data_IF_928096515151
#
_entry.id   IF_928096515151
#
_cell.length_a   1.000
_cell.length_b   1.000
_cell.length_c   1.000
_cell.angle_alpha   90.00
_cell.angle_beta   90.00
_cell.angle_gamma   90.00
#
_symmetry.space_group_name_H-M   'P 1'
#
loop_
_entity.id
_entity.type
_entity.pdbx_description
1 polymer ?
#
# COMPACT_ATOMS: atom_id res chain seq x y z
N UNK A 1 50.87 74.67 49.73
CA UNK A 1 49.50 74.05 49.94
C UNK A 1 49.35 73.41 48.52
N UNK A 2 48.70 72.39 47.91
CA UNK A 2 48.70 72.18 46.56
C UNK A 2 47.25 71.14 46.96
N UNK A 3 46.63 71.81 46.44
CA UNK A 3 45.23 71.13 45.91
C UNK A 3 44.91 70.95 44.22
N UNK A 4 44.98 69.59 43.85
CA UNK A 4 44.54 69.21 42.27
C UNK A 4 43.19 68.90 42.71
N UNK A 5 42.33 69.86 41.23
CA UNK A 5 41.20 68.47 40.82
C UNK A 5 41.30 67.65 39.48
N UNK A 6 40.89 66.95 39.85
CA UNK A 6 40.74 65.50 38.86
C UNK A 6 39.87 65.84 37.90
N UNK A 7 39.37 66.31 36.60
CA UNK A 7 38.20 66.09 35.97
C UNK A 7 37.74 64.72 35.23
N UNK A 8 36.56 64.60 35.31
CA UNK A 8 35.66 63.66 35.14
C UNK A 8 34.28 64.14 33.93
N UNK A 9 34.77 63.52 32.82
CA UNK A 9 33.81 63.30 31.31
C UNK A 9 33.18 62.00 31.30
N UNK A 10 31.91 62.78 31.46
CA UNK A 10 30.56 61.76 31.45
C UNK A 10 30.53 62.16 29.72
N UNK A 11 30.54 61.12 28.70
CA UNK A 11 30.31 61.42 27.88
C UNK A 11 28.78 60.05 27.81
N UNK A 12 27.73 61.27 27.07
CA UNK A 12 26.22 60.15 26.98
C UNK A 12 26.47 60.29 25.18
N UNK A 13 26.01 59.31 25.12
CA UNK A 13 26.10 58.47 24.07
C UNK A 13 24.66 58.20 23.42
N UNK A 14 23.79 59.12 22.64
CA UNK A 14 22.79 59.48 22.19
C UNK A 14 22.12 58.14 21.05
N UNK A 15 21.59 56.96 21.45
CA UNK A 15 21.24 55.83 21.35
C UNK A 15 20.20 56.13 20.72
N UNK A 16 20.17 56.26 18.99
CA UNK A 16 18.75 56.26 17.94
C UNK A 16 18.03 54.85 18.23
N UNK A 17 16.88 54.75 18.53
CA UNK A 17 15.70 53.37 18.39
C UNK A 17 15.93 52.77 17.32
N UNK A 18 16.16 51.87 17.19
CA UNK A 18 15.99 50.91 16.10
C UNK A 18 14.37 50.11 16.26
N UNK A 19 13.73 50.46 15.10
CA UNK A 19 12.22 49.55 14.98
C UNK A 19 12.51 48.03 14.98
N UNK A 20 12.57 47.54 15.93
CA UNK A 20 11.89 46.81 15.72
C UNK A 20 10.74 45.98 15.31
N UNK A 21 10.68 45.41 13.86
CA UNK A 21 9.49 44.53 13.53
C UNK A 21 8.84 43.79 13.86
N UNK A 22 8.28 43.55 14.83
CA UNK A 22 7.48 42.34 14.94
C UNK A 22 6.82 41.68 13.71
N UNK A 23 7.38 40.42 13.49
CA UNK A 23 7.05 39.31 12.33
C UNK A 23 5.63 38.89 12.52
N UNK A 24 4.83 38.90 12.71
CA UNK A 24 3.56 38.11 12.91
C UNK A 24 3.22 37.47 11.66
N UNK A 25 4.16 36.03 12.62
CA UNK A 25 3.82 34.98 12.16
C UNK A 25 2.38 33.88 12.09
N UNK A 26 1.48 34.35 11.02
CA UNK A 26 0.17 33.99 10.68
C UNK A 26 0.32 33.00 10.04
N UNK A 27 -0.02 31.77 10.43
CA UNK A 27 -0.28 30.38 10.26
C UNK A 27 0.30 29.29 11.36
N UNK A 28 -0.67 28.38 11.81
CA UNK A 28 0.08 27.46 12.65
C UNK A 28 -0.18 26.09 11.40
N UNK A 29 0.26 26.55 10.80
CA UNK A 29 0.06 25.13 9.35
C UNK A 29 1.80 24.75 9.26
N UNK A 30 1.99 23.66 10.08
CA UNK A 30 3.62 23.00 10.12
C UNK A 30 4.52 24.03 11.25
N UNK A 31 4.39 23.36 12.00
CA UNK A 31 5.75 23.72 13.34
C UNK A 31 6.29 22.59 12.98
N UNK A 32 7.96 23.24 12.68
CA UNK A 32 9.35 22.41 12.28
C UNK A 32 9.33 21.53 14.05
N UNK A 33 8.81 20.08 13.84
CA UNK A 33 8.83 19.18 14.88
C UNK A 33 9.84 18.87 15.26
N UNK A 34 11.13 19.80 15.90
CA UNK A 34 12.07 18.93 16.42
C UNK A 34 11.94 18.53 17.45
N UNK A 35 12.12 16.98 17.30
CA UNK A 35 12.27 15.45 18.38
C UNK A 35 13.67 16.08 18.73
N UNK A 36 13.57 16.11 19.77
CA UNK A 36 14.75 16.64 20.86
C UNK A 36 15.51 14.87 20.87
N UNK A 37 16.54 14.30 19.67
CA UNK A 37 16.91 12.67 20.22
C UNK A 37 15.97 11.38 19.68
N UNK A 38 14.99 11.61 18.67
CA UNK A 38 14.97 10.51 18.14
C UNK A 38 13.71 9.91 19.00
N UNK A 39 13.09 11.06 20.06
CA UNK A 39 12.23 10.69 20.61
C UNK A 39 10.47 11.98 20.43
N UNK A 40 9.09 11.38 19.87
CA UNK A 40 8.53 12.02 19.45
C UNK A 40 7.87 12.74 21.06
N UNK A 41 7.66 14.24 20.81
CA UNK A 41 7.06 14.70 21.83
C UNK A 41 5.49 14.88 21.99
N UNK A 42 4.92 14.86 23.08
CA UNK A 42 3.61 14.19 23.95
C UNK A 42 2.71 15.04 22.50
N UNK A 43 2.73 15.87 21.80
CA UNK A 43 2.13 16.59 20.36
C UNK A 43 2.06 15.52 19.26
N UNK A 44 3.17 15.28 19.27
CA UNK A 44 3.66 14.34 17.84
C UNK A 44 2.44 13.29 18.19
N UNK A 45 2.87 12.61 19.14
CA UNK A 45 2.30 11.13 19.91
C UNK A 45 0.93 11.58 19.80
N UNK A 46 0.42 12.27 20.22
CA UNK A 46 -1.14 12.41 20.10
C UNK A 46 -1.54 12.54 18.72
N UNK A 47 -0.87 13.27 18.11
CA UNK A 47 -1.44 13.36 16.43
C UNK A 47 -1.39 12.31 15.81
N UNK A 48 -0.60 11.00 15.99
CA UNK A 48 -0.16 10.20 15.58
C UNK A 48 -1.50 9.47 15.86
N UNK A 49 -1.70 9.36 17.10
CA UNK A 49 -2.86 8.36 17.37
C UNK A 49 -3.68 8.77 17.71
N UNK A 50 -4.17 10.44 16.78
CA UNK A 50 -5.54 10.74 16.14
C UNK A 50 -5.54 9.76 14.94
N UNK A 51 -4.43 10.41 13.79
CA UNK A 51 -4.58 9.69 12.73
C UNK A 51 -4.71 8.20 12.60
N UNK A 52 -4.22 7.48 13.22
CA UNK A 52 -4.35 5.87 13.57
C UNK A 52 -5.81 5.60 14.21
N UNK A 53 -6.28 6.45 14.70
CA UNK A 53 -7.40 6.23 15.19
C UNK A 53 -8.94 6.59 14.40
N UNK A 54 -8.18 7.97 13.20
CA UNK A 54 -9.19 7.82 12.20
C UNK A 54 -9.55 6.96 11.28
N UNK A 55 -7.93 6.92 10.65
CA UNK A 55 -8.03 5.05 9.34
C UNK A 55 -8.43 3.62 10.05
N UNK A 56 -8.49 3.79 11.76
CA UNK A 56 -9.47 2.39 12.26
C UNK A 56 -10.93 2.54 12.01
N UNK A 57 -11.33 3.56 12.44
CA UNK A 57 -12.80 3.93 11.98
C UNK A 57 -13.43 3.52 10.31
N UNK A 58 -12.43 4.40 9.79
CA UNK A 58 -12.75 4.19 8.03
C UNK A 58 -12.65 3.13 8.01
N UNK A 59 -11.74 2.06 8.48
CA UNK A 59 -12.03 0.58 7.53
C UNK A 59 -13.18 0.08 8.21
N UNK A 60 -13.16 0.40 9.45
CA UNK A 60 -14.55 -0.31 10.10
C UNK A 60 -15.94 -0.15 9.71
N UNK A 61 -15.59 1.49 9.23
CA UNK A 61 -17.25 1.47 8.57
C UNK A 61 -17.45 0.91 7.03
N UNK A 62 -16.23 1.09 6.78
CA UNK A 62 -15.93 0.00 5.54
C UNK A 62 -16.75 -1.27 5.28
N UNK A 63 -15.96 -1.86 6.34
CA UNK A 63 -16.21 -3.96 6.89
C UNK A 63 -17.69 -3.77 7.00
N UNK A 64 -18.59 -2.92 7.80
CA UNK A 64 -20.20 -3.01 8.16
C UNK A 64 -20.52 -2.45 6.45
N UNK A 65 -20.33 -1.63 5.67
CA UNK A 65 -20.97 -1.56 4.49
C UNK A 65 -21.05 -2.69 3.64
N UNK A 66 -19.70 -3.84 3.47
CA UNK A 66 -20.07 -4.66 2.82
C UNK A 66 -20.86 -5.99 3.23
N UNK A 67 -21.18 -5.95 4.61
CA UNK A 67 -21.90 -6.89 5.15
C UNK A 67 -23.33 -6.69 4.62
N UNK A 68 -23.44 -5.41 4.63
CA UNK A 68 -24.87 -5.12 4.44
C UNK A 68 -25.43 -5.14 3.02
N UNK A 69 -24.48 -5.58 1.90
CA UNK A 69 -25.10 -5.97 0.61
C UNK A 69 -25.36 -7.11 0.39
N UNK A 70 -25.25 -8.50 0.79
CA UNK A 70 -25.07 -9.41 0.69
C UNK A 70 -26.47 -10.34 0.90
N UNK A 71 -27.53 -9.31 0.41
CA UNK A 71 -28.72 -9.61 0.98
C UNK A 71 -30.49 -8.96 -0.33
N UNK A 72 -29.75 -9.04 -1.21
CA UNK A 72 -30.42 -9.26 -2.79
C UNK A 72 -29.73 -9.48 -3.80
N UNK A 73 -30.05 -10.97 -4.14
CA UNK A 73 -30.40 -11.17 -5.92
C UNK A 73 -31.01 -12.83 -6.07
N UNK A 74 -32.47 -12.54 -6.32
CA UNK A 74 -32.88 -13.80 -6.28
C UNK A 74 -33.06 -13.71 -7.97
N UNK A 75 -32.68 -14.12 -8.84
CA UNK A 75 -32.84 -14.46 -10.34
C UNK A 75 -32.54 -15.31 -11.32
N UNK A 76 -33.09 -16.28 -11.47
CA UNK A 76 -33.38 -17.35 -12.47
C UNK A 76 -32.30 -17.79 -13.42
N UNK A 77 -32.01 -19.18 -13.48
CA UNK A 77 -31.28 -19.34 -14.58
C UNK A 77 -31.82 -19.70 -16.30
N UNK A 78 -31.58 -19.01 -17.11
CA UNK A 78 -31.61 -19.29 -18.27
C UNK A 78 -30.63 -20.00 -19.51
N UNK A 79 -30.87 -21.12 -19.78
CA UNK A 79 -30.13 -22.20 -20.22
C UNK A 79 -29.93 -22.02 -21.74
N UNK A 80 -28.53 -21.37 -22.27
CA UNK A 80 -28.61 -21.49 -23.71
C UNK A 80 -27.05 -21.95 -23.74
N UNK A 81 -27.05 -23.55 -24.56
CA UNK A 81 -25.79 -24.01 -25.06
C UNK A 81 -25.34 -23.80 -26.66
N UNK A 82 -24.27 -23.32 -26.38
CA UNK A 82 -23.61 -23.98 -27.87
C UNK A 82 -22.24 -24.44 -27.66
N UNK A 83 -21.62 -24.85 -28.82
CA UNK A 83 -20.23 -25.40 -28.37
C UNK A 83 -19.23 -24.80 -28.94
N UNK A 84 -18.20 -25.18 -28.96
CA UNK A 84 -17.02 -25.10 -29.24
C UNK A 84 -15.83 -23.95 -29.84
N UNK A 85 -15.11 -23.45 -29.35
CA UNK A 85 -13.79 -23.57 -30.19
C UNK A 85 -12.98 -23.98 -28.91
N UNK A 86 -11.74 -24.94 -28.51
CA UNK A 86 -10.60 -24.44 -28.18
C UNK A 86 -9.42 -23.88 -28.60
N UNK A 87 -8.58 -22.93 -28.38
CA UNK A 87 -7.15 -22.47 -28.58
C UNK A 87 -6.89 -22.44 -26.91
N UNK A 88 -6.35 -23.45 -26.72
CA UNK A 88 -5.48 -22.92 -24.68
C UNK A 88 -3.83 -23.00 -25.66
N UNK A 89 -3.74 -21.88 -25.68
CA UNK A 89 -2.24 -20.79 -25.71
C UNK A 89 -2.16 -20.34 -24.55
N UNK A 90 -0.91 -21.47 -23.33
CA UNK A 90 -0.46 -20.79 -22.47
C UNK A 90 0.48 -20.18 -22.14
N UNK A 91 0.44 -19.03 -22.36
CA UNK A 91 1.27 -18.10 -22.21
C UNK A 91 2.15 -17.95 -20.66
N UNK A 92 2.68 -18.98 -20.34
CA UNK A 92 3.55 -19.24 -18.82
C UNK A 92 4.12 -17.31 -18.75
N UNK A 93 3.79 -16.94 -18.16
CA UNK A 93 4.20 -15.28 -17.66
C UNK A 93 5.09 -15.71 -16.31
N UNK A 94 6.34 -16.19 -15.95
CA UNK A 94 6.57 -16.41 -15.16
C UNK A 94 7.37 -14.84 -14.73
N UNK A 95 6.53 -14.45 -13.30
CA UNK A 95 6.77 -13.17 -12.94
C UNK A 95 7.54 -13.11 -11.64
N UNK A 96 9.07 -13.73 -11.67
CA UNK A 96 9.68 -13.87 -10.42
C UNK A 96 9.64 -12.18 -9.68
N UNK A 97 9.00 -11.91 -8.90
CA UNK A 97 9.43 -10.68 -8.22
C UNK A 97 9.94 -11.03 -6.60
N UNK A 98 11.48 -11.19 -7.06
CA UNK A 98 12.06 -11.19 -5.88
C UNK A 98 12.69 -9.34 -5.93
N UNK A 99 12.19 -8.72 -5.39
CA UNK A 99 12.34 -7.95 -4.87
C UNK A 99 12.70 -7.71 -3.03
N UNK A 100 14.01 -8.45 -2.85
CA UNK A 100 14.47 -8.50 -1.04
C UNK A 100 14.49 -7.03 -0.92
N UNK A 101 13.66 -6.33 -0.21
CA UNK A 101 14.02 -5.30 0.53
C UNK A 101 15.01 -5.63 1.90
N UNK A 102 16.03 -5.11 1.09
CA UNK A 102 17.48 -5.25 2.57
C UNK A 102 17.54 -4.21 3.11
N UNK A 103 17.69 -3.94 4.31
CA UNK A 103 17.83 -3.60 5.72
C UNK A 103 17.72 -2.06 5.48
N UNK A 104 17.19 -1.00 5.74
CA UNK A 104 16.83 0.48 5.69
C UNK A 104 17.63 0.63 6.72
N UNK A 105 19.18 0.40 7.20
CA UNK A 105 20.32 1.37 7.98
C UNK A 105 19.51 2.96 7.92
N UNK A 106 18.91 3.30 9.19
CA UNK A 106 18.31 4.90 8.95
C UNK A 106 20.04 5.82 8.42
N UNK A 107 20.01 5.93 8.09
CA UNK A 107 20.75 6.77 6.83
C UNK A 107 20.36 8.12 7.63
N UNK A 108 20.77 9.38 8.35
CA UNK A 108 20.40 10.16 8.70
C UNK A 108 19.80 10.81 7.09
N UNK A 109 19.07 12.18 7.27
CA UNK A 109 19.09 12.79 5.96
C UNK A 109 20.28 13.59 5.49
N UNK A 110 20.98 13.20 4.25
CA UNK A 110 21.96 13.77 3.76
C UNK A 110 22.05 15.02 2.97
N UNK A 111 22.29 16.06 4.03
CA UNK A 111 21.64 17.21 4.57
C UNK A 111 21.77 17.91 5.76
N UNK A 112 22.18 16.87 7.12
CA UNK A 112 22.83 17.48 8.12
C UNK A 112 24.01 18.00 7.82
N UNK A 113 24.77 18.92 8.05
CA UNK A 113 26.05 19.70 8.27
C UNK A 113 27.04 18.53 8.88
N UNK A 114 28.14 18.07 8.35
CA UNK A 114 29.19 17.39 9.48
C UNK A 114 30.06 18.12 9.56
N UNK A 115 30.23 17.79 10.80
CA UNK A 115 31.48 18.63 11.74
C UNK A 115 32.67 19.47 10.92
N UNK A 116 32.99 19.35 9.08
CA UNK A 116 33.61 19.84 8.38
C UNK A 116 33.50 20.83 7.61
N UNK A 117 32.13 21.55 7.50
CA UNK A 117 31.64 22.48 6.99
C UNK A 117 32.12 23.92 8.05
N UNK A 118 33.87 23.95 7.77
CA UNK A 118 34.75 25.24 7.82
C UNK A 118 33.72 26.25 8.20
N UNK A 119 33.36 26.19 9.74
CA UNK A 119 32.76 27.65 9.75
C UNK A 119 33.54 28.94 9.63
N UNK A 120 33.15 29.35 8.15
CA UNK A 120 33.89 30.46 7.77
C UNK A 120 33.98 31.31 8.58
N UNK A 121 35.14 32.13 9.83
CA UNK A 121 34.82 33.52 10.42
C UNK A 121 34.73 34.37 9.92
N UNK A 122 33.09 34.76 9.69
CA UNK A 122 32.86 35.66 9.03
C UNK A 122 32.90 36.65 10.27
N UNK A 123 33.77 37.52 10.25
CA UNK A 123 33.46 38.61 11.86
C UNK A 123 32.21 39.40 11.68
N UNK A 124 30.90 38.81 11.65
CA UNK A 124 29.47 39.55 11.45
C UNK A 124 29.82 40.67 12.93
N UNK A 125 29.61 41.91 12.21
CA UNK A 125 29.44 43.07 12.92
C UNK A 125 28.08 43.32 13.57
N UNK A 126 27.07 41.90 13.96
CA UNK A 126 26.19 42.19 13.98
C UNK A 126 25.68 41.69 15.52
N UNK A 127 25.51 42.85 15.98
CA UNK A 127 25.54 42.22 18.18
C UNK A 127 23.72 41.53 18.27
N UNK A 128 23.54 40.98 19.21
CA UNK A 128 22.23 40.78 19.45
C UNK A 128 21.77 42.41 20.37
N UNK A 129 20.27 42.29 20.52
CA UNK A 129 19.83 43.76 21.99
C UNK A 129 20.57 44.14 22.75
N UNK A 130 21.81 42.65 23.31
CA UNK A 130 22.06 42.96 24.77
C UNK A 130 23.53 43.31 24.17
N UNK A 131 24.17 44.29 23.22
CA UNK A 131 24.92 44.45 23.18
C UNK A 131 26.49 44.15 23.74
N UNK A 132 25.85 42.41 23.44
CA UNK A 132 27.09 41.59 23.57
C UNK A 132 27.41 40.97 22.41
N UNK A 133 28.52 41.26 21.71
CA UNK A 133 29.44 40.73 20.53
C UNK A 133 29.60 39.24 21.22
N UNK A 134 29.60 38.45 20.28
CA UNK A 134 29.68 37.27 20.28
C UNK A 134 31.52 37.11 20.91
N UNK A 135 31.66 37.05 22.15
CA UNK A 135 33.44 37.40 22.43
C UNK A 135 33.80 36.18 22.01
N UNK A 136 34.90 36.21 21.45
CA UNK A 136 35.98 35.26 20.70
C UNK A 136 36.80 35.56 21.56
N UNK A 137 36.59 35.09 23.47
CA UNK A 137 37.13 34.51 24.64
C UNK A 137 36.99 33.20 25.10
N UNK A 138 38.91 32.50 24.72
CA UNK A 138 39.16 31.96 24.80
C UNK A 138 38.08 30.28 24.87
N UNK A 139 38.52 29.86 23.72
CA UNK A 139 38.73 28.40 23.14
C UNK A 139 37.91 27.33 23.28
N UNK A 140 37.06 27.61 24.42
CA UNK A 140 36.30 26.13 24.99
C UNK A 140 34.76 26.22 25.50
N UNK A 141 34.53 27.63 25.72
CA UNK A 141 33.01 27.47 25.93
C UNK A 141 32.39 28.50 24.89
N UNK A 142 33.16 28.38 23.65
CA UNK A 142 32.02 28.84 22.22
C UNK A 142 30.70 29.45 22.46
N UNK A 143 30.06 30.32 22.59
CA UNK A 143 28.78 30.89 22.02
C UNK A 143 28.72 31.05 20.74
N UNK A 144 28.90 29.64 20.38
CA UNK A 144 28.29 29.16 18.79
C UNK A 144 26.63 29.80 18.58
N UNK A 145 27.14 30.95 17.78
CA UNK A 145 25.75 31.19 17.09
C UNK A 145 25.65 30.42 16.10
N UNK A 146 24.06 29.11 16.41
CA UNK A 146 23.81 27.96 15.77
C UNK A 146 23.48 28.59 14.18
N UNK A 147 24.20 28.21 13.32
CA UNK A 147 23.47 28.10 11.84
C UNK A 147 22.37 27.12 11.95
N UNK A 148 21.09 27.36 11.59
CA UNK A 148 20.31 27.18 11.39
C UNK A 148 19.54 26.84 10.10
N UNK A 149 19.21 25.92 9.73
CA UNK A 149 18.66 25.90 8.45
C UNK A 149 17.14 25.96 8.27
N UNK A 150 16.36 26.85 8.09
CA UNK A 150 14.82 27.51 8.05
C UNK A 150 13.92 26.26 7.32
N UNK A 151 13.32 25.31 7.62
CA UNK A 151 12.86 24.04 6.77
C UNK A 151 10.78 24.53 6.12
N UNK A 152 10.54 25.86 6.61
CA UNK A 152 9.49 26.46 6.22
C UNK A 152 9.32 27.81 6.05
N UNK A 153 8.61 28.17 4.56
CA UNK A 153 8.13 29.13 4.39
C UNK A 153 8.83 29.93 3.42
N UNK A 154 8.71 31.05 3.25
CA UNK A 154 9.70 32.14 2.23
C UNK A 154 10.69 31.68 2.07
N UNK A 155 11.48 31.07 3.63
CA UNK A 155 12.77 30.79 3.76
C UNK A 155 13.22 29.73 3.47
N UNK A 156 12.56 28.68 3.41
CA UNK A 156 13.05 27.29 3.25
C UNK A 156 14.29 27.02 2.79
N UNK A 157 15.34 26.59 2.86
CA UNK A 157 16.56 26.28 2.84
C UNK A 157 17.44 26.89 3.15
N UNK A 158 17.07 28.61 3.82
CA UNK A 158 17.81 29.67 3.95
C UNK A 158 18.61 29.39 5.28
N UNK A 159 19.98 29.56 5.45
CA UNK A 159 20.73 29.63 7.16
C UNK A 159 20.30 30.73 7.30
N UNK A 160 19.91 30.89 9.03
CA UNK A 160 19.76 32.22 9.85
C UNK A 160 20.82 31.87 11.04
N UNK A 161 21.25 32.83 11.84
CA UNK A 161 22.30 32.93 13.78
C UNK A 161 21.25 32.84 14.10
N UNK A 162 20.96 31.96 14.89
CA UNK A 162 19.98 32.52 16.44
C UNK A 162 20.89 32.27 17.61
N UNK A 163 20.54 33.03 18.64
CA UNK A 163 21.45 33.13 19.42
C UNK A 163 20.65 32.07 20.67
N UNK A 164 21.39 31.14 21.11
CA UNK A 164 20.95 29.39 21.98
C UNK A 164 21.22 30.52 23.46
N UNK A 165 20.00 30.48 23.75
CA UNK A 165 19.61 31.07 25.20
C UNK A 165 19.49 29.58 25.78
N UNK A 166 20.99 29.15 26.74
CA UNK A 166 20.35 28.35 27.75
C UNK A 166 20.05 29.36 29.02
N UNK A 167 18.29 28.81 29.18
CA UNK A 167 18.00 29.13 30.11
C UNK A 167 16.67 30.05 29.96
N UNK A 168 15.35 29.33 31.12
CA UNK A 168 14.24 29.86 30.98
C UNK A 168 13.20 31.09 30.96
N UNK A 169 14.03 32.31 31.45
CA UNK A 169 13.40 33.36 31.59
C UNK A 169 13.61 34.22 30.73
N UNK A 170 14.76 34.40 29.57
CA UNK A 170 14.91 35.82 28.25
C UNK A 170 15.08 34.67 26.90
N UNK A 171 14.61 34.28 26.37
CA UNK A 171 15.09 34.39 24.38
C UNK A 171 14.98 35.27 24.17
N UNK A 172 16.39 35.84 23.24
CA UNK A 172 16.74 36.67 22.80
C UNK A 172 16.32 36.09 21.33
N UNK A 173 15.21 37.31 21.03
CA UNK A 173 14.55 37.33 19.96
C UNK A 173 15.71 37.70 18.63
N UNK A 174 17.02 37.33 18.54
CA UNK A 174 17.73 38.12 17.76
C UNK A 174 17.86 36.91 16.42
N UNK A 175 17.64 36.81 15.26
CA UNK A 175 17.49 36.26 14.11
C UNK A 175 17.96 37.35 12.94
N UNK A 176 19.28 36.48 12.55
CA UNK A 176 19.72 37.45 11.74
C UNK A 176 20.01 36.14 10.43
N UNK A 177 19.76 36.56 9.08
CA UNK A 177 19.48 35.74 8.00
C UNK A 177 21.11 35.65 7.19
N UNK A 178 21.86 34.60 7.17
CA UNK A 178 23.30 34.37 6.51
C UNK A 178 23.01 34.37 5.05
N UNK A 179 22.37 34.19 4.54
CA UNK A 179 22.03 33.91 3.17
C UNK A 179 21.19 34.76 2.38
N UNK A 180 21.28 35.32 1.24
CA UNK A 180 20.59 36.52 0.31
C UNK A 180 18.93 36.12 0.57
N UNK A 181 18.30 36.73 0.42
CA UNK A 181 16.87 36.34 0.36
C UNK A 181 16.48 35.90 -1.15
N UNK A 182 16.14 35.19 -1.29
CA UNK A 182 15.27 34.29 -2.17
C UNK A 182 14.48 35.48 -3.47
N UNK A 183 15.30 35.34 -4.50
CA UNK A 183 14.67 36.17 -5.65
C UNK A 183 13.04 35.61 -5.89
N UNK A 184 12.19 36.32 -5.86
CA UNK A 184 10.89 36.05 -6.13
C UNK A 184 10.28 35.01 -6.90
N UNK A 185 11.44 35.21 -8.54
CA UNK A 185 10.96 33.98 -9.01
C UNK A 185 11.32 32.79 -9.10
N UNK A 186 12.31 31.88 -7.93
CA UNK A 186 12.50 31.14 -7.51
C UNK A 186 11.26 30.40 -6.87
N UNK A 187 10.39 31.09 -5.66
CA UNK A 187 9.16 30.52 -5.62
C UNK A 187 7.95 29.83 -6.60
N UNK A 188 8.17 30.77 -7.54
CA UNK A 188 7.02 30.50 -8.76
C UNK A 188 7.33 29.16 -9.01
N UNK A 189 8.94 29.17 -9.73
CA UNK A 189 9.58 27.82 -10.41
C UNK A 189 9.08 26.53 -9.24
N UNK A 190 9.51 26.68 -7.75
CA UNK A 190 9.50 25.97 -6.93
C UNK A 190 7.92 25.19 -7.10
N UNK A 191 6.91 26.29 -6.96
CA UNK A 191 5.50 26.00 -7.17
C UNK A 191 4.89 25.27 -8.48
N UNK A 192 5.64 25.75 -9.42
CA UNK A 192 5.41 25.08 -10.73
C UNK A 192 5.68 23.39 -10.95
N UNK A 193 6.94 23.11 -9.59
CA UNK A 193 7.25 21.42 -9.76
C UNK A 193 6.53 20.92 -8.75
N UNK A 194 6.13 21.93 -7.34
CA UNK A 194 5.39 21.32 -6.67
C UNK A 194 3.63 20.69 -6.95
N UNK A 195 3.78 21.44 -8.19
CA UNK A 195 2.10 21.45 -8.51
C UNK A 195 2.39 19.96 -9.45
N UNK A 196 3.57 20.06 -10.52
CA UNK A 196 3.73 18.91 -11.11
C UNK A 196 4.06 17.62 -10.53
N UNK A 197 4.63 17.09 -9.54
CA UNK A 197 4.79 16.71 -8.55
C UNK A 197 3.82 15.60 -8.24
N UNK A 198 2.73 16.68 -7.55
CA UNK A 198 1.57 16.37 -6.85
C UNK A 198 0.27 16.10 -8.32
N UNK A 199 0.60 16.62 -9.44
CA UNK A 199 -0.28 15.79 -10.43
C UNK A 199 0.21 14.63 -10.82
N UNK A 200 0.98 14.52 -11.16
CA UNK A 200 2.30 13.11 -10.95
C UNK A 200 2.18 12.01 -9.97
N UNK A 201 2.26 12.17 -8.79
CA UNK A 201 1.46 11.74 -7.65
C UNK A 201 -0.16 11.38 -7.61
N UNK A 202 -0.84 11.76 -8.22
CA UNK A 202 -2.44 11.61 -8.02
C UNK A 202 -2.76 10.43 -9.84
N UNK A 203 -1.68 10.68 -10.80
CA UNK A 203 -1.34 9.99 -11.56
C UNK A 203 -1.00 8.31 -11.42
N UNK A 204 0.58 8.53 -10.69
CA UNK A 204 0.21 7.22 -10.30
C UNK A 204 -0.39 6.18 -9.09
N UNK A 205 -1.61 7.45 -8.33
CA UNK A 205 -2.22 6.96 -7.36
C UNK A 205 -3.24 6.09 -8.44
N UNK A 206 -3.61 6.68 -9.20
CA UNK A 206 -4.81 6.34 -9.89
C UNK A 206 -4.27 5.13 -10.53
N UNK A 207 -2.96 5.31 -11.47
CA UNK A 207 -2.55 4.06 -11.83
C UNK A 207 -2.68 2.69 -10.67
N UNK A 208 -1.97 2.65 -9.47
CA UNK A 208 -1.81 1.94 -8.69
C UNK A 208 -3.44 1.24 -8.49
N UNK A 209 -4.22 2.27 -8.25
CA UNK A 209 -5.88 2.04 -7.94
C UNK A 209 -6.77 0.66 -8.94
N UNK A 210 -6.10 1.44 -10.27
CA UNK A 210 -6.59 0.65 -11.79
C UNK A 210 -6.29 -0.97 -11.10
N UNK A 211 -4.92 -0.80 -11.16
CA UNK A 211 -3.87 -2.25 -11.18
C UNK A 211 -4.59 -3.19 -10.23
N UNK A 212 -5.12 -2.39 -9.32
CA UNK A 212 -5.38 -3.51 -7.58
C UNK A 212 -6.72 -3.71 -8.53
N UNK A 213 -7.67 -3.00 -8.80
CA UNK A 213 -9.28 -3.22 -9.03
C UNK A 213 -8.93 -4.60 -9.96
N UNK A 214 -7.95 -4.43 -11.00
CA UNK A 214 -7.77 -5.81 -12.02
C UNK A 214 -7.10 -6.73 -11.75
N UNK A 215 -7.19 -6.64 -10.64
CA UNK A 215 -6.14 -8.01 -9.89
C UNK A 215 -7.31 -8.46 -8.83
N UNK A 216 -8.07 -7.91 -8.44
CA UNK A 216 -9.41 -7.94 -7.41
C UNK A 216 -10.11 -9.22 -8.51
N UNK A 217 -10.34 -8.58 -9.61
CA UNK A 217 -11.47 -8.78 -10.59
C UNK A 217 -10.84 -10.31 -11.04
N UNK A 218 -9.55 -10.50 -11.38
CA UNK A 218 -8.66 -11.47 -11.46
C UNK A 218 -9.01 -12.65 -10.67
N UNK A 219 -8.75 -11.99 -9.47
CA UNK A 219 -8.53 -13.20 -8.31
C UNK A 219 -10.32 -13.94 -8.34
N UNK A 220 -11.04 -12.77 -8.48
CA UNK A 220 -12.50 -13.31 -8.52
C UNK A 220 -12.82 -14.20 -9.90
N UNK A 221 -12.29 -14.22 -10.89
CA UNK A 221 -12.77 -14.85 -12.04
C UNK A 221 -11.97 -16.43 -11.86
N UNK A 222 -10.45 -16.50 -10.67
CA UNK A 222 -10.25 -17.43 -10.66
C UNK A 222 -10.70 -18.51 -9.92
N UNK A 223 -11.50 -17.68 -8.78
CA UNK A 223 -11.76 -18.22 -7.72
C UNK A 223 -13.61 -19.05 -8.47
N UNK A 224 -14.06 -18.16 -9.38
CA UNK A 224 -15.45 -18.99 -10.19
C UNK A 224 -14.97 -20.23 -11.09
N UNK A 225 -13.52 -20.08 -11.64
CA UNK A 225 -13.10 -21.16 -12.82
C UNK A 225 -13.09 -22.62 -11.86
N UNK A 226 -12.39 -22.13 -10.92
CA UNK A 226 -11.88 -22.95 -9.59
C UNK A 226 -13.49 -23.85 -8.94
N UNK A 227 -14.46 -23.07 -8.92
CA UNK A 227 -15.86 -23.77 -8.61
C UNK A 227 -16.17 -24.20 -9.91
N UNK A 228 -16.01 -23.96 -10.89
CA UNK A 228 -16.46 -24.44 -12.28
C UNK A 228 -15.73 -26.06 -12.60
N UNK A 229 -14.54 -25.96 -12.12
CA UNK A 229 -13.79 -27.21 -12.30
C UNK A 229 -14.30 -28.46 -11.32
N UNK A 230 -14.58 -27.57 -10.12
CA UNK A 230 -15.12 -29.13 -9.15
C UNK A 230 -16.44 -29.18 -9.36
N UNK A 231 -17.23 -28.52 -9.63
CA UNK A 231 -18.41 -28.62 -10.67
C UNK A 231 -18.46 -29.74 -11.79
N UNK A 232 -17.69 -29.47 -12.76
CA UNK A 232 -17.45 -30.44 -13.84
C UNK A 232 -17.15 -31.73 -13.55
N UNK A 233 -15.70 -32.42 -12.43
CA UNK A 233 -15.80 -32.93 -11.99
C UNK A 233 -16.66 -34.13 -11.12
N UNK A 234 -17.35 -33.11 -10.43
CA UNK A 234 -18.99 -33.74 -9.81
C UNK A 234 -19.60 -34.32 -10.74
N UNK A 235 -20.07 -33.66 -11.74
CA UNK A 235 -20.74 -34.11 -12.96
C UNK A 235 -20.27 -35.18 -14.04
N UNK A 236 -18.93 -35.17 -13.97
CA UNK A 236 -18.54 -36.27 -14.80
C UNK A 236 -18.36 -38.12 -13.99
N UNK A 237 -18.26 -37.72 -12.37
CA UNK A 237 -18.26 -38.82 -11.34
C UNK A 237 -20.11 -39.41 -11.75
N UNK A 238 -20.90 -38.44 -11.55
CA UNK A 238 -22.56 -38.88 -12.03
C UNK A 238 -22.82 -39.35 -13.32
N UNK A 239 -21.82 -38.73 -14.80
CA UNK A 239 -22.39 -39.01 -15.54
C UNK A 239 -22.09 -40.86 -16.04
N UNK A 240 -20.45 -40.83 -14.95
CA UNK A 240 -19.78 -42.30 -15.11
C UNK A 240 -20.61 -43.25 -14.67
N UNK A 241 -20.98 -43.06 -13.03
CA UNK A 241 -22.18 -43.65 -12.38
C UNK A 241 -23.07 -44.18 -13.02
N UNK A 242 -23.87 -43.51 -13.77
CA UNK A 242 -25.01 -43.50 -14.62
C UNK A 242 -24.89 -44.13 -15.65
N UNK A 243 -23.67 -44.11 -16.46
CA UNK A 243 -23.47 -44.96 -17.90
C UNK A 243 -23.16 -46.25 -17.56
N UNK A 244 -22.42 -46.52 -16.05
CA UNK A 244 -22.32 -48.26 -15.64
C UNK A 244 -22.83 -48.59 -14.97
N UNK A 245 -24.52 -48.07 -14.47
CA UNK A 245 -25.84 -48.49 -14.37
C UNK A 245 -26.26 -48.93 -15.58
N UNK A 246 -26.51 -47.79 -16.50
CA UNK A 246 -27.40 -48.45 -17.75
C UNK A 246 -26.69 -49.40 -18.73
N UNK A 247 -25.08 -49.67 -18.25
CA UNK A 247 -24.51 -50.86 -19.02
C UNK A 247 -24.82 -51.85 -18.28
N UNK A 248 -24.54 -52.24 -16.97
CA UNK A 248 -25.10 -53.09 -16.36
C UNK A 248 -26.73 -53.66 -16.52
N UNK A 249 -27.53 -52.70 -16.58
CA UNK A 249 -28.99 -52.99 -16.74
C UNK A 249 -28.78 -53.67 -18.11
N UNK A 250 -28.36 -52.77 -19.00
CA UNK A 250 -28.23 -53.54 -21.06
C UNK A 250 -27.81 -54.89 -20.49
N UNK A 251 -26.50 -55.55 -19.91
CA UNK A 251 -26.12 -56.71 -19.62
C UNK A 251 -27.04 -57.53 -19.42
N UNK A 252 -27.31 -57.37 -18.30
CA UNK A 252 -28.44 -58.19 -17.41
C UNK A 252 -29.55 -58.42 -18.29
N UNK A 253 -30.05 -57.70 -18.76
CA UNK A 253 -30.98 -57.90 -19.73
C UNK A 253 -30.84 -58.62 -21.12
N UNK A 254 -29.80 -58.40 -21.73
CA UNK A 254 -29.07 -58.95 -22.89
C UNK A 254 -29.01 -60.48 -22.34
N UNK A 255 -28.87 -60.84 -20.99
CA UNK A 255 -28.30 -62.20 -20.39
C UNK A 255 -29.93 -62.51 -20.61
N UNK A 256 -30.87 -62.33 -19.82
CA UNK A 256 -32.02 -62.63 -20.02
C UNK A 256 -32.50 -63.32 -20.81
N UNK A 257 -32.66 -62.15 -22.10
CA UNK A 257 -33.35 -62.15 -23.10
C UNK A 257 -32.14 -63.87 -23.99
N UNK A 258 -30.89 -63.40 -23.80
CA UNK A 258 -30.33 -64.84 -24.58
C UNK A 258 -30.85 -66.04 -24.02
N UNK A 259 -30.63 -65.99 -22.80
CA UNK A 259 -31.26 -67.49 -21.74
C UNK A 259 -32.78 -67.87 -22.21
N UNK A 260 -33.75 -67.19 -22.30
CA UNK A 260 -35.10 -67.02 -22.93
C UNK A 260 -34.86 -67.75 -24.35
N UNK A 261 -33.81 -67.28 -25.32
CA UNK A 261 -34.11 -67.97 -26.59
C UNK A 261 -33.62 -69.61 -26.95
N UNK A 262 -32.26 -69.40 -25.76
CA UNK A 262 -31.56 -71.05 -25.75
C UNK A 262 -32.68 -71.73 -24.85
N UNK A 263 -33.48 -71.41 -23.55
CA UNK A 263 -34.41 -72.29 -23.12
C UNK A 263 -35.50 -72.63 -24.43
N UNK A 264 -35.91 -71.91 -25.26
CA UNK A 264 -36.93 -71.68 -26.56
C UNK A 264 -36.16 -73.00 -27.56
N UNK A 265 -35.04 -72.49 -28.06
CA UNK A 265 -34.20 -73.46 -28.31
C UNK A 265 -34.44 -75.35 -27.86
N UNK A 266 -33.97 -74.86 -26.91
CA UNK A 266 -34.01 -76.49 -26.19
C UNK A 266 -35.02 -76.99 -26.09
N UNK A 267 -36.52 -76.29 -25.82
CA UNK A 267 -37.24 -76.30 -25.99
C UNK A 267 -38.15 -77.50 -27.45
N UNK A 268 -37.96 -76.46 -28.31
CA UNK A 268 -37.56 -76.81 -29.94
C UNK A 268 -37.42 -77.93 -30.25
N UNK A 269 -36.21 -78.11 -29.74
CA UNK A 269 -35.60 -79.50 -29.73
C UNK A 269 -35.83 -80.96 -28.97
N UNK A 270 -36.36 -80.17 -27.95
CA UNK A 270 -36.97 -81.43 -27.23
C UNK A 270 -38.68 -82.04 -28.07
N UNK A 271 -39.03 -80.88 -28.29
CA UNK A 271 -40.57 -81.28 -29.16
C UNK A 271 -40.23 -82.43 -30.70
N UNK A 272 -39.68 -81.52 -31.13
CA UNK A 272 -38.87 -82.28 -32.58
C UNK A 272 -38.53 -83.63 -32.34
N UNK A 273 -37.83 -83.89 -31.60
CA UNK A 273 -37.15 -85.39 -31.17
C UNK A 273 -38.82 -86.13 -30.25
N UNK A 274 -39.32 -85.54 -29.58
CA UNK A 274 -40.58 -86.81 -29.24
C UNK A 274 -41.04 -86.84 -30.90
N UNK A 275 -41.76 -85.99 -31.85
CA UNK A 275 -42.23 -86.25 -33.14
C UNK A 275 -41.38 -87.42 -33.39
N UNK A 276 -40.70 -86.95 -33.56
CA UNK A 276 -39.10 -88.42 -34.52
C UNK A 276 -39.24 -89.45 -33.56
N UNK A 277 -39.68 -89.85 -32.04
CA UNK A 277 -39.67 -90.92 -31.80
C UNK A 277 -41.34 -91.66 -32.46
N UNK A 278 -42.13 -90.14 -32.19
CA UNK A 278 -43.54 -90.79 -32.06
C UNK A 278 -43.99 -91.58 -34.22
N UNK A 279 -43.02 -90.74 -35.04
CA UNK A 279 -42.93 -91.53 -36.21
C UNK A 279 -42.45 -92.70 -36.20
N UNK A 280 -41.35 -92.80 -36.09
CA UNK A 280 -40.70 -94.24 -35.64
C UNK A 280 -41.36 -95.44 -35.14
N UNK A 281 -42.06 -95.19 -33.89
CA UNK A 281 -43.16 -96.19 -33.64
C UNK A 281 -43.81 -95.98 -34.46
N UNK A 282 -44.83 -95.32 -35.21
CA UNK A 282 -45.79 -95.54 -36.08
C UNK A 282 -45.00 -96.44 -37.28
N UNK A 283 -43.90 -95.94 -37.98
CA UNK A 283 -43.44 -96.87 -38.84
C UNK A 283 -43.23 -98.05 -38.81
N UNK A 284 -43.04 -98.94 -37.46
CA UNK A 284 -43.38 -99.95 -36.66
C UNK A 284 -44.19 -100.53 -36.86
N UNK A 285 -45.22 -99.80 -36.32
CA UNK A 285 -46.64 -100.76 -36.49
C UNK A 285 -46.64 -100.96 -37.50
N UNK A 286 -47.19 -100.03 -38.73
CA UNK A 286 -47.21 -100.07 -39.98
C UNK A 286 -47.00 -100.93 -41.06
N UNK A 287 -45.69 -101.52 -40.31
CA UNK A 287 -44.70 -103.11 -41.05
C UNK A 287 -44.94 -104.40 -41.09
N UNK A 288 -46.30 -104.08 -39.91
CA UNK A 288 -46.68 -105.40 -38.85
C UNK A 288 -48.12 -105.48 -39.79
#
# INVERSE_FOLDING_TARGET
MADGHYGGGHSISDGTPCKSGSIEVSSPTFAPFICEAGRPCDMCLRYYQSKTAATAKATEMKLKASASQSGASSGSPEESQKPLSESSELMSISSSSDASLSGSQANLPQGMETKECGGVDHKTEERCHHGKRPMLLDAWMMLMLIRLLCWDGSNTGRHYLAYPLKGKSNMCDFVSWVDDKWPPMFWEVVGKFKKQADDLQVDLLETIQIRNDVVEEKEALLGEKQELLLEKQRLEREISMRTRLAQSTCTTLQNRISNDVHEKKMLFGAIMCMIGLVAILFGIILKK
#
